data_IF_373328347892
#
_entry.id   IF_373328347892
#
_cell.length_a   1.000
_cell.length_b   1.000
_cell.length_c   1.000
_cell.angle_alpha   90.00
_cell.angle_beta   90.00
_cell.angle_gamma   90.00
#
_symmetry.space_group_name_H-M   'P 1'
#
loop_
_entity.id
_entity.type
_entity.pdbx_description
1 polymer ?
#
# COMPACT_ATOMS: atom_id res chain seq x y z
N UNK A 1 31.09 14.81 6.22
CA UNK A 1 30.54 15.20 4.26
C UNK A 1 29.17 15.05 4.11
N UNK A 2 28.62 15.80 4.06
CA UNK A 2 27.03 16.46 3.36
C UNK A 2 26.68 15.79 2.82
N UNK A 3 25.34 15.18 3.13
CA UNK A 3 24.29 14.58 2.50
C UNK A 3 23.77 15.40 0.99
N UNK A 4 24.06 15.15 0.03
CA UNK A 4 23.45 16.10 -1.27
C UNK A 4 22.79 15.40 -2.11
N UNK A 5 21.29 15.83 -1.40
CA UNK A 5 20.67 15.93 -2.62
C UNK A 5 20.25 14.29 -3.60
N UNK A 6 19.65 13.67 -3.50
CA UNK A 6 18.91 13.11 -3.93
C UNK A 6 17.93 13.85 -4.84
N UNK A 7 18.05 14.16 -5.85
CA UNK A 7 17.40 15.05 -6.68
C UNK A 7 15.82 14.52 -7.60
N UNK A 8 14.73 14.76 -6.64
CA UNK A 8 13.76 14.16 -7.03
C UNK A 8 13.49 15.60 -8.64
N UNK A 9 13.41 14.69 -9.43
CA UNK A 9 13.24 15.72 -10.61
C UNK A 9 11.60 16.67 -10.04
N UNK A 10 12.02 17.85 -10.37
CA UNK A 10 11.21 18.65 -10.11
C UNK A 10 9.85 19.07 -11.26
N UNK A 11 10.12 18.10 -11.87
CA UNK A 11 8.91 17.44 -13.51
C UNK A 11 7.61 17.40 -12.53
N UNK A 12 7.50 17.14 -11.43
CA UNK A 12 6.03 16.23 -10.99
C UNK A 12 4.92 17.17 -10.51
N UNK A 13 5.59 18.36 -10.88
CA UNK A 13 4.33 19.52 -10.77
C UNK A 13 2.94 19.61 -11.80
N UNK A 14 2.51 18.89 -10.63
CA UNK A 14 0.34 18.85 -10.68
C UNK A 14 0.50 19.40 -11.77
N UNK A 15 0.56 18.33 -13.14
CA UNK A 15 -0.80 18.74 -14.42
C UNK A 15 -2.40 18.61 -13.79
N UNK A 16 -2.95 20.06 -13.87
CA UNK A 16 -4.32 20.12 -13.33
C UNK A 16 -4.70 18.85 -12.34
N UNK A 17 -4.59 18.93 -11.00
CA UNK A 17 -5.57 18.39 -10.14
C UNK A 17 -6.31 19.74 -9.62
N UNK A 18 -8.01 19.75 -9.87
CA UNK A 18 -8.59 20.31 -9.20
C UNK A 18 -8.96 21.79 -9.47
N UNK A 19 -10.12 22.38 -10.62
CA UNK A 19 -10.40 23.97 -10.18
C UNK A 19 -11.39 24.03 -8.93
N UNK A 20 -11.11 23.78 -7.62
CA UNK A 20 -11.47 24.37 -6.56
C UNK A 20 -12.03 25.49 -6.15
N UNK A 21 -13.82 25.93 -5.84
CA UNK A 21 -14.46 27.11 -6.29
C UNK A 21 -13.29 28.03 -5.10
N UNK A 22 -13.53 29.18 -5.38
CA UNK A 22 -12.52 29.87 -3.72
C UNK A 22 -13.86 29.48 -3.11
N UNK A 23 -14.86 29.83 -3.13
CA UNK A 23 -15.68 29.72 -1.92
C UNK A 23 -15.58 28.06 -1.32
N UNK A 24 -15.87 27.31 -1.95
CA UNK A 24 -14.96 26.23 -1.42
C UNK A 24 -14.13 26.04 -0.43
N UNK A 25 -13.00 26.31 -0.95
CA UNK A 25 -12.13 26.61 -0.17
C UNK A 25 -12.01 27.61 1.07
N UNK A 26 -12.31 28.92 0.79
CA UNK A 26 -12.99 29.62 1.89
C UNK A 26 -13.97 28.71 2.99
N UNK A 27 -14.91 27.99 3.02
CA UNK A 27 -15.61 26.90 3.33
C UNK A 27 -14.55 25.74 4.19
N UNK A 28 -14.09 25.47 3.80
CA UNK A 28 -13.41 24.52 4.48
C UNK A 28 -11.81 25.03 5.39
N UNK A 29 -11.48 26.58 4.93
CA UNK A 29 -11.15 27.21 6.09
C UNK A 29 -12.02 27.72 7.06
N UNK A 30 -12.65 28.68 7.02
CA UNK A 30 -13.33 28.51 7.83
C UNK A 30 -13.78 27.62 9.09
N UNK A 31 -13.98 26.29 8.62
CA UNK A 31 -14.10 25.09 9.08
C UNK A 31 -13.09 25.02 10.31
N UNK A 32 -11.65 25.61 10.13
CA UNK A 32 -10.82 25.53 10.65
C UNK A 32 -10.46 26.91 12.21
N UNK A 33 -11.70 28.17 11.44
CA UNK A 33 -10.87 28.98 12.44
C UNK A 33 -11.87 28.76 13.62
N UNK A 34 -12.93 28.01 14.09
CA UNK A 34 -13.93 27.61 15.00
C UNK A 34 -13.28 26.68 16.34
N UNK A 35 -11.99 26.27 16.14
CA UNK A 35 -11.56 25.73 16.96
C UNK A 35 -10.09 25.59 17.77
N UNK A 36 -9.61 26.91 18.48
CA UNK A 36 -8.69 27.38 19.46
C UNK A 36 -9.61 27.07 20.85
N UNK A 37 -9.39 25.40 21.35
CA UNK A 37 -9.28 25.83 22.87
C UNK A 37 -8.42 24.31 23.36
N UNK A 38 -8.01 24.45 24.65
CA UNK A 38 -6.84 23.77 25.17
C UNK A 38 -7.09 22.00 26.02
N UNK A 39 -5.95 21.16 25.65
CA UNK A 39 -6.12 19.81 25.90
C UNK A 39 -6.33 19.32 27.00
N UNK A 40 -7.32 18.57 27.93
CA UNK A 40 -6.99 17.65 28.70
C UNK A 40 -6.48 17.09 29.09
N UNK A 41 -6.13 16.63 30.30
CA UNK A 41 -5.08 15.53 31.08
C UNK A 41 -5.93 14.20 31.51
N UNK A 42 -5.06 13.26 31.10
CA UNK A 42 -5.74 12.14 31.84
C UNK A 42 -4.50 11.16 32.91
N UNK A 43 -5.62 10.82 33.80
CA UNK A 43 -5.70 10.48 34.88
C UNK A 43 -4.78 8.53 34.63
N UNK A 44 -3.77 8.32 35.47
CA UNK A 44 -3.75 6.78 35.73
C UNK A 44 -4.33 6.01 36.57
N UNK A 45 -4.53 4.63 36.38
CA UNK A 45 -4.47 3.89 37.51
C UNK A 45 -4.74 2.61 36.59
N UNK A 46 -4.05 1.56 37.10
CA UNK A 46 -3.29 0.56 38.26
C UNK A 46 -3.51 -0.11 38.81
N UNK A 47 -3.14 -1.67 37.95
CA UNK A 47 -3.22 -2.94 38.72
C UNK A 47 -2.19 -3.59 38.35
N UNK A 48 -2.32 -4.52 39.61
CA UNK A 48 -1.04 -5.17 40.09
C UNK A 48 -1.41 -7.12 39.78
N UNK A 49 -0.62 -8.30 39.96
CA UNK A 49 -1.08 -9.24 38.99
C UNK A 49 -1.03 -10.73 40.27
N UNK A 50 -1.04 -11.41 39.37
CA UNK A 50 -1.05 -13.07 39.69
C UNK A 50 -2.05 -13.99 40.61
N UNK A 51 -2.08 -15.16 40.68
CA UNK A 51 -0.83 -16.10 39.97
C UNK A 51 -1.13 -17.80 39.43
N UNK A 52 -0.14 -18.44 38.55
CA UNK A 52 -0.10 -19.60 38.70
C UNK A 52 -0.91 -21.22 38.13
N UNK A 53 -0.48 -22.10 37.39
CA UNK A 53 -0.55 -23.28 37.99
C UNK A 53 -0.15 -24.26 36.24
N UNK A 54 1.30 -24.71 37.00
CA UNK A 54 2.04 -25.80 36.39
C UNK A 54 1.29 -27.00 36.10
N UNK A 55 1.60 -27.95 35.30
CA UNK A 55 2.07 -29.44 35.24
C UNK A 55 3.02 -30.00 33.84
N UNK A 56 3.75 -31.41 34.49
CA UNK A 56 4.76 -32.22 33.97
C UNK A 56 4.86 -32.79 33.05
N UNK A 57 5.65 -33.71 32.21
CA UNK A 57 6.43 -34.14 31.54
C UNK A 57 5.81 -35.62 31.48
N UNK A 58 5.83 -36.28 30.21
CA UNK A 58 6.52 -37.32 29.86
C UNK A 58 6.04 -37.77 28.45
N UNK A 59 6.84 -38.11 27.34
CA UNK A 59 6.74 -39.53 26.41
C UNK A 59 7.98 -39.12 25.17
N UNK A 60 8.87 -39.74 25.64
CA UNK A 60 9.92 -39.47 24.36
C UNK A 60 9.62 -41.15 23.91
N UNK A 61 10.38 -41.37 22.43
CA UNK A 61 10.43 -42.67 21.59
C UNK A 61 9.58 -42.97 21.08
N UNK A 62 9.30 -41.96 19.73
CA UNK A 62 8.75 -42.59 18.50
C UNK A 62 9.18 -41.49 17.11
N UNK A 63 9.99 -40.18 17.59
CA UNK A 63 9.40 -38.63 16.68
C UNK A 63 10.97 -38.54 15.71
N UNK A 64 12.16 -39.83 16.69
CA UNK A 64 13.29 -38.92 15.31
C UNK A 64 13.67 -39.15 14.35
N UNK A 65 12.93 -39.66 13.71
CA UNK A 65 12.97 -40.29 12.09
C UNK A 65 12.33 -39.27 11.21
N UNK A 66 11.04 -38.98 11.81
CA UNK A 66 10.29 -38.09 10.89
C UNK A 66 11.06 -36.48 11.39
N UNK A 67 11.25 -35.58 12.55
CA UNK A 67 12.40 -34.75 12.47
C UNK A 67 13.18 -34.86 11.65
N UNK A 68 14.31 -35.88 11.53
CA UNK A 68 15.40 -36.04 10.53
C UNK A 68 14.87 -35.54 9.32
N UNK A 69 14.12 -36.40 8.55
CA UNK A 69 13.69 -36.64 7.41
C UNK A 69 13.24 -34.79 7.01
N UNK A 70 12.55 -34.26 7.34
CA UNK A 70 12.02 -33.07 7.91
C UNK A 70 13.08 -31.90 7.72
N UNK A 71 14.52 -32.22 8.69
CA UNK A 71 15.37 -31.27 8.80
C UNK A 71 16.29 -30.87 7.63
N UNK A 72 16.66 -32.80 6.93
CA UNK A 72 17.16 -33.26 6.16
C UNK A 72 16.21 -32.25 5.00
N UNK A 73 15.33 -32.02 4.46
CA UNK A 73 14.25 -31.97 3.30
C UNK A 73 14.53 -30.17 3.11
N UNK A 74 14.82 -29.39 4.39
CA UNK A 74 14.39 -28.10 5.04
C UNK A 74 16.24 -27.33 4.73
N UNK A 75 17.17 -28.33 4.93
CA UNK A 75 18.34 -28.16 4.47
C UNK A 75 18.49 -27.99 2.82
N UNK A 76 17.97 -29.13 2.06
CA UNK A 76 18.01 -29.46 1.08
C UNK A 76 17.32 -27.88 -0.02
N UNK A 77 16.23 -27.76 0.74
CA UNK A 77 15.68 -26.28 0.47
C UNK A 77 16.38 -25.02 0.40
N UNK A 78 16.68 -25.47 2.00
CA UNK A 78 17.65 -23.51 2.08
C UNK A 78 18.93 -23.99 0.97
N UNK A 79 19.14 -25.17 0.67
CA UNK A 79 21.10 -24.82 -0.08
C UNK A 79 20.38 -24.49 -1.62
N UNK A 80 19.51 -24.94 -2.01
CA UNK A 80 18.75 -24.96 -3.34
C UNK A 80 18.08 -23.27 -3.32
N UNK A 81 18.04 -22.38 -2.46
CA UNK A 81 17.38 -21.51 -2.25
C UNK A 81 18.72 -20.29 -2.54
N UNK A 82 19.95 -20.65 -1.51
CA UNK A 82 21.46 -19.90 -1.94
C UNK A 82 21.96 -20.59 -2.57
N UNK A 83 21.88 -21.45 -3.50
CA UNK A 83 22.32 -21.54 -4.89
C UNK A 83 22.12 -20.46 -5.97
N UNK A 84 20.10 -20.57 -5.92
CA UNK A 84 19.89 -19.45 -6.56
C UNK A 84 19.92 -17.78 -6.91
N UNK A 85 20.75 -17.55 -5.40
CA UNK A 85 20.76 -16.40 -4.73
C UNK A 85 22.36 -16.22 -5.77
N UNK A 86 23.06 -16.88 -5.48
CA UNK A 86 24.53 -16.60 -6.03
C UNK A 86 24.29 -16.98 -7.38
N UNK A 87 23.77 -17.29 -8.20
CA UNK A 87 23.10 -17.27 -9.25
C UNK A 87 22.74 -16.35 -10.03
N UNK A 88 22.14 -15.12 -9.50
CA UNK A 88 21.74 -13.57 -9.52
C UNK A 88 23.17 -13.37 -10.00
N UNK A 89 23.85 -13.60 -9.49
CA UNK A 89 25.90 -12.79 -10.07
C UNK A 89 25.87 -13.12 -11.74
N UNK A 90 25.55 -14.46 -12.27
CA UNK A 90 25.55 -15.01 -13.48
C UNK A 90 24.91 -14.16 -13.88
N UNK A 91 24.67 -13.31 -15.09
CA UNK A 91 24.00 -12.54 -16.08
C UNK A 91 23.18 -13.64 -16.99
N UNK A 92 23.73 -15.05 -17.17
CA UNK A 92 22.80 -15.89 -17.75
C UNK A 92 22.18 -16.87 -17.47
N UNK A 93 22.18 -16.95 -15.92
CA UNK A 93 21.57 -18.07 -15.06
C UNK A 93 20.30 -16.37 -13.87
N UNK A 94 20.78 -15.68 -14.06
CA UNK A 94 20.06 -14.34 -13.62
C UNK A 94 18.38 -14.76 -13.30
N UNK A 95 17.99 -14.28 -15.24
CA UNK A 95 16.41 -14.59 -15.03
C UNK A 95 15.68 -15.76 -14.73
N UNK A 96 16.37 -16.89 -14.86
CA UNK A 96 15.74 -18.43 -14.32
C UNK A 96 16.42 -18.21 -12.26
N UNK A 97 17.06 -18.10 -11.82
CA UNK A 97 17.33 -17.62 -10.89
C UNK A 97 15.77 -16.37 -9.99
N UNK A 98 15.93 -15.71 -10.80
CA UNK A 98 14.24 -14.40 -10.60
C UNK A 98 13.01 -15.10 -10.27
N UNK A 99 13.16 -16.25 -11.41
CA UNK A 99 12.25 -16.92 -11.48
C UNK A 99 11.51 -17.85 -10.42
N UNK A 100 12.75 -18.36 -9.85
CA UNK A 100 12.77 -19.50 -9.43
C UNK A 100 12.09 -19.11 -7.45
N UNK A 101 13.66 -18.14 -7.46
CA UNK A 101 13.29 -17.66 -5.95
C UNK A 101 11.64 -16.60 -5.70
N UNK A 102 11.21 -16.06 -6.68
CA UNK A 102 9.85 -15.62 -6.72
C UNK A 102 8.69 -16.31 -6.89
N UNK A 103 8.92 -17.53 -6.99
CA UNK A 103 8.19 -18.93 -6.42
C UNK A 103 8.06 -19.16 -4.95
N UNK A 104 9.60 -18.97 -4.39
CA UNK A 104 9.58 -19.86 -3.18
C UNK A 104 9.64 -18.65 -2.13
N UNK A 105 8.44 -17.12 -2.69
CA UNK A 105 8.73 -16.12 -1.85
C UNK A 105 7.41 -16.42 -0.55
N UNK A 106 6.55 -17.49 -0.83
CA UNK A 106 5.60 -17.48 0.14
C UNK A 106 5.47 -19.57 1.00
N UNK A 107 6.57 -19.86 0.48
CA UNK A 107 6.85 -21.35 1.25
C UNK A 107 8.05 -21.10 1.86
N UNK A 108 8.98 -20.94 1.43
CA UNK A 108 10.11 -20.09 2.57
C UNK A 108 10.21 -19.08 3.12
N UNK A 109 10.24 -19.17 4.34
CA UNK A 109 9.68 -17.48 5.40
C UNK A 109 11.19 -17.31 5.87
N UNK A 110 12.52 -17.57 5.52
CA UNK A 110 13.40 -16.72 5.82
C UNK A 110 14.35 -16.28 4.41
N UNK A 111 13.32 -16.19 3.39
CA UNK A 111 13.78 -15.75 2.01
C UNK A 111 14.30 -14.26 2.16
N UNK A 112 13.26 -13.12 2.48
CA UNK A 112 14.07 -12.14 2.70
C UNK A 112 14.89 -11.64 4.05
N UNK A 113 15.55 -12.32 4.82
CA UNK A 113 16.61 -12.11 5.26
C UNK A 113 18.21 -12.69 4.39
N UNK A 114 17.80 -13.78 4.20
CA UNK A 114 18.66 -14.15 3.09
C UNK A 114 19.12 -13.74 2.08
N UNK A 115 18.03 -12.90 1.35
CA UNK A 115 18.03 -12.01 -0.27
C UNK A 115 18.63 -10.62 0.35
N UNK A 116 18.45 -10.05 1.84
CA UNK A 116 18.82 -8.40 2.29
C UNK A 116 20.30 -8.87 2.64
N UNK A 117 20.90 -9.86 3.51
CA UNK A 117 22.03 -10.19 3.96
C UNK A 117 23.06 -10.41 2.97
N UNK A 118 22.74 -11.07 1.68
CA UNK A 118 23.82 -11.57 0.77
C UNK A 118 24.04 -10.41 -0.40
N UNK A 119 25.47 -10.72 -0.29
CA UNK A 119 26.14 -9.25 -0.85
C UNK A 119 25.95 -8.98 -2.25
N UNK A 120 25.66 -7.90 -2.59
CA UNK A 120 25.10 -7.50 -3.71
C UNK A 120 23.60 -7.77 -4.83
N UNK A 121 22.96 -8.68 -3.90
CA UNK A 121 21.63 -9.04 -4.09
C UNK A 121 20.47 -8.44 -4.51
N UNK A 122 20.77 -7.40 -3.63
CA UNK A 122 19.62 -5.50 -3.40
C UNK A 122 20.37 -4.68 -4.48
N UNK A 123 21.87 -4.74 -4.86
CA UNK A 123 22.11 -3.91 -5.93
C UNK A 123 21.71 -4.53 -7.45
N UNK A 124 21.86 -5.97 -7.41
CA UNK A 124 21.14 -6.56 -8.42
C UNK A 124 19.66 -6.06 -9.03
N UNK A 125 18.90 -5.93 -8.00
CA UNK A 125 17.46 -5.85 -7.96
C UNK A 125 17.49 -4.29 -8.50
N UNK A 126 18.10 -3.58 -8.06
CA UNK A 126 18.02 -2.20 -8.36
C UNK A 126 18.17 -1.70 -9.51
N UNK A 127 19.43 -2.95 -10.32
CA UNK A 127 20.03 -3.20 -11.51
C UNK A 127 18.55 -3.43 -12.31
N UNK A 128 18.14 -4.46 -12.45
CA UNK A 128 16.84 -5.25 -12.86
C UNK A 128 16.12 -3.85 -13.05
N UNK A 129 15.73 -2.90 -11.77
CA UNK A 129 14.91 -1.87 -11.87
C UNK A 129 15.24 -0.87 -13.11
N UNK A 130 16.17 -0.22 -12.66
CA UNK A 130 16.86 0.76 -14.23
C UNK A 130 16.89 0.11 -15.24
N UNK A 131 16.60 -0.96 -15.64
CA UNK A 131 16.86 -1.18 -16.99
C UNK A 131 15.95 -1.00 -17.38
N UNK A 132 14.98 -1.26 -16.58
CA UNK A 132 13.30 -0.88 -17.41
C UNK A 132 13.11 0.22 -17.53
N UNK A 133 13.79 1.35 -17.42
CA UNK A 133 13.50 2.58 -17.37
C UNK A 133 13.43 3.11 -18.79
N UNK A 134 14.80 2.58 -19.60
CA UNK A 134 14.49 3.05 -20.66
C UNK A 134 13.72 2.35 -21.68
N UNK A 135 12.83 1.27 -21.40
CA UNK A 135 11.87 1.21 -21.85
C UNK A 135 10.33 1.68 -21.45
N UNK A 136 10.07 2.77 -20.68
CA UNK A 136 9.08 3.47 -20.09
C UNK A 136 8.49 4.45 -20.71
N UNK A 137 9.92 5.49 -22.22
CA UNK A 137 9.70 6.39 -22.91
C UNK A 137 10.73 5.73 -23.54
N UNK A 138 10.30 6.04 -25.01
CA UNK A 138 8.88 5.30 -25.49
C UNK A 138 9.13 4.22 -24.72
N UNK A 139 7.05 4.25 -24.70
CA UNK A 139 6.96 2.77 -23.81
C UNK A 139 6.31 1.22 -24.71
N UNK A 140 7.86 1.39 -24.96
CA UNK A 140 8.31 -0.22 -25.33
C UNK A 140 9.13 -1.41 -24.35
N UNK A 141 7.57 -1.80 -23.56
CA UNK A 141 7.95 -2.65 -22.27
C UNK A 141 7.32 -4.11 -23.07
N UNK A 142 8.30 -5.12 -23.11
CA UNK A 142 7.98 -6.35 -23.59
C UNK A 142 7.02 -7.12 -22.81
N UNK A 143 7.15 -8.60 -23.24
CA UNK A 143 6.19 -9.39 -22.31
C UNK A 143 7.28 -10.07 -21.14
N UNK A 144 7.99 -10.29 -22.07
CA UNK A 144 9.32 -10.94 -21.26
C UNK A 144 10.07 -10.08 -20.35
N UNK A 145 10.50 -8.78 -20.61
CA UNK A 145 10.76 -7.72 -19.98
C UNK A 145 9.53 -7.27 -18.58
N UNK A 146 9.03 -7.38 -19.07
CA UNK A 146 7.76 -7.13 -17.56
C UNK A 146 7.59 -8.79 -16.90
N UNK A 147 7.27 -9.07 -17.36
CA UNK A 147 7.85 -10.48 -16.50
C UNK A 147 8.74 -10.92 -15.73
N UNK A 148 10.41 -10.79 -15.83
CA UNK A 148 11.18 -10.51 -14.97
C UNK A 148 11.30 -9.48 -14.48
N UNK A 149 10.58 -8.32 -14.43
CA UNK A 149 11.19 -7.39 -13.21
C UNK A 149 9.65 -7.79 -12.72
N UNK A 150 8.98 -8.20 -12.61
CA UNK A 150 7.85 -8.85 -11.73
C UNK A 150 7.93 -9.94 -11.07
N UNK A 151 9.13 -10.43 -11.10
CA UNK A 151 9.44 -11.54 -10.54
C UNK A 151 10.84 -10.43 -9.07
N UNK A 152 11.25 -9.79 -9.53
CA UNK A 152 12.09 -9.28 -9.17
C UNK A 152 11.29 -8.17 -7.90
N UNK A 153 10.34 -7.41 -8.92
CA UNK A 153 8.79 -6.78 -7.47
C UNK A 153 8.21 -7.79 -6.92
N UNK A 154 8.17 -8.91 -7.07
CA UNK A 154 7.29 -9.82 -5.85
C UNK A 154 8.39 -10.43 -5.12
N UNK A 155 10.15 -10.57 -5.33
CA UNK A 155 10.77 -10.25 -4.14
C UNK A 155 11.00 -8.99 -3.36
N UNK A 156 11.01 -7.72 -3.82
CA UNK A 156 11.02 -6.95 -3.01
C UNK A 156 9.89 -6.70 -2.20
N UNK A 157 8.41 -7.04 -2.58
CA UNK A 157 7.52 -7.42 -1.79
C UNK A 157 7.50 -8.30 -0.56
N UNK A 158 8.52 -9.28 -0.65
CA UNK A 158 8.82 -10.44 -0.09
C UNK A 158 9.56 -9.63 1.47
N UNK A 159 10.51 -8.53 1.18
CA UNK A 159 11.47 -7.65 1.77
C UNK A 159 10.63 -6.58 2.40
N UNK A 160 9.79 -6.25 1.56
CA UNK A 160 8.98 -5.56 2.26
C UNK A 160 7.61 -5.78 3.33
N UNK A 161 7.81 -7.16 2.73
CA UNK A 161 6.80 -7.96 4.51
C UNK A 161 7.17 -8.26 5.46
N UNK A 162 8.58 -8.50 5.38
CA UNK A 162 9.29 -9.27 6.37
C UNK A 162 9.70 -8.58 7.44
N UNK A 163 9.25 -8.76 9.11
CA UNK A 163 9.51 -7.58 10.13
C UNK A 163 10.74 -7.38 10.51
N UNK A 164 12.30 -8.38 9.76
CA UNK A 164 13.56 -8.10 9.83
C UNK A 164 14.35 -7.02 8.68
N UNK A 165 13.59 -6.97 7.50
CA UNK A 165 14.19 -5.92 6.59
C UNK A 165 12.98 -4.98 6.03
N UNK A 166 11.88 -5.17 6.68
CA UNK A 166 10.97 -3.64 6.07
C UNK A 166 11.41 -2.43 6.53
N UNK A 167 12.27 -2.22 7.86
CA UNK A 167 12.67 -1.31 8.07
C UNK A 167 13.76 -0.83 7.48
N UNK A 168 14.88 -2.25 7.59
CA UNK A 168 16.07 -1.73 6.73
C UNK A 168 15.61 -1.02 4.64
N UNK A 169 14.65 -1.29 4.36
CA UNK A 169 13.83 -1.49 2.98
C UNK A 169 13.67 0.31 2.76
N UNK A 170 13.00 0.35 4.17
CA UNK A 170 12.00 1.53 3.56
C UNK A 170 13.31 2.59 3.98
N UNK A 171 14.39 2.55 5.20
CA UNK A 171 15.37 3.35 5.24
C UNK A 171 16.34 3.48 4.01
N UNK A 172 16.35 2.29 3.17
CA UNK A 172 16.93 2.48 1.91
C UNK A 172 16.55 3.29 1.00
N UNK A 173 15.44 3.92 0.97
CA UNK A 173 14.58 4.62 0.11
C UNK A 173 14.36 3.58 -1.48
N UNK A 174 14.35 2.40 -1.46
CA UNK A 174 13.79 1.30 -2.48
C UNK A 174 12.64 1.85 -2.95
N UNK A 175 11.72 1.48 -2.12
CA UNK A 175 10.11 2.17 -3.08
C UNK A 175 10.06 3.47 -4.06
N UNK A 176 10.98 3.96 -4.00
CA UNK A 176 11.29 5.55 -4.56
C UNK A 176 11.98 5.08 -6.02
N UNK A 177 12.78 4.33 -6.09
CA UNK A 177 12.81 3.47 -7.70
C UNK A 177 11.34 2.63 -8.19
N UNK A 178 10.24 2.19 -7.44
CA UNK A 178 9.21 1.99 -8.39
C UNK A 178 8.26 3.19 -8.95
N UNK A 179 8.21 4.49 -8.79
CA UNK A 179 7.33 5.41 -8.64
C UNK A 179 7.46 5.81 -10.73
N UNK A 180 8.79 5.69 -11.04
CA UNK A 180 8.46 5.79 -12.44
C UNK A 180 7.81 4.69 -13.24
N UNK A 181 7.52 3.39 -12.64
CA UNK A 181 6.56 2.59 -12.96
C UNK A 181 5.06 2.97 -12.71
N UNK A 182 5.00 3.26 -11.64
CA UNK A 182 3.59 3.74 -11.35
C UNK A 182 2.78 5.09 -12.09
N UNK A 183 4.03 5.99 -12.03
CA UNK A 183 3.51 6.92 -13.20
C UNK A 183 3.22 6.95 -14.52
N UNK A 184 3.46 5.44 -15.02
CA UNK A 184 3.03 5.17 -16.39
C UNK A 184 1.65 4.97 -16.77
N UNK A 185 1.68 5.08 -18.22
CA UNK A 185 0.19 5.11 -18.55
C UNK A 185 -0.64 4.23 -19.75
N UNK A 186 0.36 3.67 -20.30
CA UNK A 186 0.41 2.69 -21.17
C UNK A 186 -0.53 1.55 -20.57
N UNK A 187 -1.91 1.00 -21.58
CA UNK A 187 -2.66 0.09 -20.98
C UNK A 187 -2.48 -1.21 -21.03
N UNK A 188 -1.17 -1.49 -21.80
CA UNK A 188 -0.87 -2.46 -22.39
C UNK A 188 -0.73 -3.74 -21.40
N UNK A 189 -1.15 -5.16 -21.39
CA UNK A 189 -1.15 -6.40 -20.26
C UNK A 189 0.14 -5.87 -19.71
N UNK A 190 1.66 -5.82 -20.22
CA UNK A 190 3.22 -5.70 -20.03
C UNK A 190 3.45 -4.71 -18.82
N UNK A 191 2.54 -3.10 -19.07
CA UNK A 191 2.57 -1.97 -18.02
C UNK A 191 1.39 -2.42 -16.94
N UNK A 192 0.27 -2.81 -17.66
CA UNK A 192 -0.39 -3.14 -16.59
C UNK A 192 0.06 -4.03 -15.39
N UNK A 193 1.04 -5.45 -15.68
CA UNK A 193 1.13 -6.08 -14.34
C UNK A 193 2.54 -5.46 -14.29
N UNK A 194 3.30 -4.95 -15.01
CA UNK A 194 4.09 -3.45 -14.28
C UNK A 194 3.36 -2.72 -12.62
N UNK A 195 2.90 -2.46 -13.50
CA UNK A 195 1.90 -1.15 -12.39
C UNK A 195 1.23 -1.96 -10.87
N UNK A 196 0.70 -2.52 -11.40
CA UNK A 196 0.00 -3.82 -10.15
C UNK A 196 1.07 -4.68 -9.37
N UNK A 197 2.50 -5.25 -9.81
CA UNK A 197 3.08 -5.86 -9.08
C UNK A 197 3.60 -4.66 -8.17
N UNK A 198 4.11 -3.62 -8.59
CA UNK A 198 4.55 -2.32 -8.12
C UNK A 198 4.05 -1.66 -6.75
N UNK A 199 2.52 -1.56 -7.50
CA UNK A 199 1.44 -1.31 -6.25
C UNK A 199 1.33 -2.50 -5.18
N UNK A 200 1.94 -3.69 -5.43
CA UNK A 200 1.64 -4.69 -4.49
C UNK A 200 2.78 -5.04 -3.56
N UNK A 201 3.92 -3.56 -4.04
CA UNK A 201 5.51 -3.86 -3.01
C UNK A 201 4.92 -2.72 -1.99
N UNK A 202 4.49 -1.26 -2.25
CA UNK A 202 3.81 0.15 -1.50
C UNK A 202 2.57 -0.97 -0.78
N UNK A 203 1.48 -1.63 -0.98
CA UNK A 203 0.73 -2.26 -0.46
C UNK A 203 1.43 -3.15 0.79
N UNK A 204 2.41 -3.81 0.35
CA UNK A 204 2.86 -4.90 1.60
C UNK A 204 3.43 -3.48 2.80
N UNK A 205 4.14 -2.66 2.70
CA UNK A 205 4.79 -2.25 2.95
C UNK A 205 3.38 -1.26 4.65
N UNK A 206 1.99 -0.69 3.74
CA UNK A 206 1.33 -0.29 4.79
C UNK A 206 0.31 -1.37 5.15
N UNK A 207 0.71 -2.74 4.64
CA UNK A 207 -0.34 -3.54 5.29
C UNK A 207 -0.22 -4.11 7.21
N UNK A 208 0.89 -4.03 7.52
CA UNK A 208 1.32 -3.93 8.88
C UNK A 208 1.08 -2.71 9.58
N UNK A 209 0.49 -1.71 9.19
CA UNK A 209 -0.23 -0.82 10.28
C UNK A 209 1.11 -0.12 10.62
N UNK A 210 2.38 0.07 9.62
CA UNK A 210 3.50 0.93 10.53
C UNK A 210 3.57 2.15 10.31
N UNK A 211 3.59 3.05 11.03
CA UNK A 211 3.44 4.75 11.52
C UNK A 211 4.77 5.21 10.84
N UNK A 212 5.70 4.39 10.93
CA UNK A 212 7.23 4.91 9.87
C UNK A 212 7.07 4.68 8.49
N UNK A 213 6.30 3.38 7.70
CA UNK A 213 5.97 3.47 6.65
C UNK A 213 5.17 4.66 6.34
N UNK A 214 3.95 4.81 6.81
CA UNK A 214 3.02 5.87 6.00
C UNK A 214 3.56 7.43 6.48
N UNK A 215 4.51 7.45 7.12
CA UNK A 215 5.26 8.82 7.39
C UNK A 215 6.13 8.82 6.12
N UNK A 216 7.00 7.93 6.09
CA UNK A 216 7.91 7.92 4.94
C UNK A 216 6.83 8.36 3.27
N UNK A 217 5.38 7.55 3.15
CA UNK A 217 4.73 7.54 2.14
C UNK A 217 4.23 8.69 2.13
N UNK A 218 4.08 9.48 3.21
CA UNK A 218 3.10 10.59 2.90
C UNK A 218 4.39 11.93 2.46
N UNK A 219 5.70 11.92 3.07
CA UNK A 219 6.86 12.43 2.57
C UNK A 219 7.45 12.35 1.33
N UNK A 220 6.91 11.48 0.75
CA UNK A 220 7.17 10.74 -1.01
C UNK A 220 6.27 11.38 -1.92
N UNK A 221 5.34 11.87 -2.07
CA UNK A 221 3.82 12.26 -3.16
C UNK A 221 3.44 10.79 -3.23
N UNK A 222 3.51 9.55 -2.89
CA UNK A 222 2.57 8.62 -3.31
C UNK A 222 1.28 8.75 -3.25
N UNK A 223 0.56 9.75 -2.28
CA UNK A 223 -0.97 9.65 -2.58
C UNK A 223 -1.38 10.13 -3.72
N UNK A 224 -0.67 11.31 -4.74
CA UNK A 224 -1.06 12.18 -5.91
C UNK A 224 -0.54 10.84 -6.76
N UNK A 225 -0.08 9.86 -6.59
CA UNK A 225 0.46 8.84 -7.94
C UNK A 225 -0.92 7.46 -8.00
N UNK A 226 -0.65 7.43 -6.45
CA UNK A 226 -2.68 6.54 -5.92
C UNK A 226 -3.67 7.14 -6.65
N UNK A 227 -4.01 8.09 -6.58
CA UNK A 227 -4.75 8.93 -6.81
C UNK A 227 -5.35 9.05 -8.22
N UNK A 228 -3.96 9.30 -9.04
CA UNK A 228 -4.15 9.07 -10.66
C UNK A 228 -4.31 7.70 -10.74
N UNK A 229 -4.03 6.71 -10.08
CA UNK A 229 -4.14 5.52 -10.80
C UNK A 229 -5.66 5.07 -10.21
N UNK A 230 -6.18 5.51 -9.28
CA UNK A 230 -7.26 5.01 -8.48
C UNK A 230 -8.54 5.75 -9.40
N UNK A 231 -8.19 7.02 -10.58
CA UNK A 231 -9.10 7.30 -11.72
C UNK A 231 -9.00 7.06 -12.83
N UNK A 232 -7.87 6.56 -13.34
CA UNK A 232 -7.22 6.05 -14.74
C UNK A 232 -6.98 4.67 -14.72
N UNK A 233 -6.71 4.13 -13.71
CA UNK A 233 -5.93 2.34 -13.69
C UNK A 233 -7.43 1.45 -14.13
N UNK A 234 -6.61 0.52 -14.37
CA UNK A 234 -7.50 -0.92 -14.56
C UNK A 234 -8.01 -1.35 -13.45
N UNK A 235 -8.97 -2.31 -13.18
CA UNK A 235 -9.66 -2.83 -11.63
C UNK A 235 -8.90 -3.15 -10.44
N UNK A 236 -7.94 -4.18 -11.11
CA UNK A 236 -6.80 -4.65 -9.76
C UNK A 236 -6.05 -3.61 -9.52
N UNK A 237 -5.64 -2.72 -10.31
CA UNK A 237 -4.74 -1.91 -10.04
C UNK A 237 -5.31 -0.56 -8.93
N UNK A 238 -6.62 -0.21 -9.03
CA UNK A 238 -7.75 0.61 -8.67
C UNK A 238 -7.89 0.01 -7.34
N UNK A 239 -8.21 -0.45 -7.41
CA UNK A 239 -8.21 -1.61 -6.38
C UNK A 239 -7.11 -1.16 -4.88
N UNK A 240 -5.88 -1.87 -5.32
CA UNK A 240 -4.86 -1.82 -4.70
C UNK A 240 -3.86 -0.35 -4.55
N UNK A 241 -4.28 0.16 -5.58
CA UNK A 241 -3.93 1.85 -5.30
C UNK A 241 -5.23 2.71 -4.13
N UNK A 242 -6.26 2.45 -4.05
CA UNK A 242 -7.68 2.50 -2.80
C UNK A 242 -7.08 1.73 -1.80
N UNK A 243 -6.65 0.74 -1.87
CA UNK A 243 -6.18 -0.05 -0.25
C UNK A 243 -5.13 0.87 0.26
N UNK A 244 -3.55 1.38 -0.61
CA UNK A 244 -2.95 2.04 -0.39
C UNK A 244 -3.36 3.30 0.22
N UNK A 245 -4.22 4.21 -0.26
CA UNK A 245 -5.02 5.57 -0.07
C UNK A 245 -5.64 5.80 1.56
N UNK A 246 -6.27 4.40 1.75
CA UNK A 246 -7.29 3.74 2.66
C UNK A 246 -6.18 3.33 3.89
N UNK A 247 -5.43 2.73 4.25
CA UNK A 247 -4.37 2.57 5.09
C UNK A 247 -3.57 3.82 5.50
N UNK A 248 -3.35 4.64 4.68
CA UNK A 248 -3.05 6.33 4.84
C UNK A 248 -3.82 6.77 5.62
N UNK A 249 -5.10 6.71 4.92
CA UNK A 249 -6.30 7.42 6.13
C UNK A 249 -6.38 6.95 7.39
N UNK A 250 -5.89 5.37 7.42
CA UNK A 250 -6.52 4.71 8.67
C UNK A 250 -5.36 5.51 9.85
N UNK A 251 -4.45 5.75 9.46
CA UNK A 251 -3.31 6.64 10.72
C UNK A 251 -3.81 7.85 11.04
N UNK A 252 -3.44 8.32 11.92
CA UNK A 252 -4.05 9.72 12.29
C UNK A 252 -3.14 10.61 11.96
N UNK A 253 -1.76 10.44 11.63
CA UNK A 253 -1.04 11.56 10.63
C UNK A 253 -1.36 11.66 9.23
N UNK A 254 -2.11 10.13 8.62
CA UNK A 254 -1.78 10.22 7.59
C UNK A 254 -3.58 11.07 7.40
N UNK A 255 -4.39 10.80 7.85
CA UNK A 255 -5.62 11.52 8.19
C UNK A 255 -5.72 12.96 8.29
N UNK A 256 -4.75 13.45 8.95
CA UNK A 256 -4.54 14.57 9.34
C UNK A 256 -3.46 15.53 8.40
N UNK A 257 -2.91 15.07 7.58
CA UNK A 257 -1.90 14.93 7.07
C UNK A 257 -2.80 15.70 5.09
N UNK A 258 -4.04 14.89 5.23
CA UNK A 258 -5.17 14.87 3.74
C UNK A 258 -6.13 15.88 4.33
N UNK A 259 -6.25 15.80 5.28
CA UNK A 259 -7.10 16.96 5.92
C UNK A 259 -6.93 18.58 6.25
N UNK A 260 -5.41 17.89 6.38
CA UNK A 260 -4.79 19.72 6.58
C UNK A 260 -4.99 20.75 5.40
N UNK A 261 -5.30 20.24 3.99
CA UNK A 261 -5.29 21.37 3.34
C UNK A 261 -6.81 21.19 2.47
N UNK A 262 -6.97 22.18 2.28
CA UNK A 262 -8.54 22.00 1.36
C UNK A 262 -8.15 21.37 -0.19
N UNK A 263 -6.78 21.80 -0.78
CA UNK A 263 -6.28 20.87 -2.02
C UNK A 263 -6.61 19.65 -1.52
N UNK A 264 -5.33 18.97 -0.47
CA UNK A 264 -5.81 17.31 -0.60
C UNK A 264 -6.90 16.95 -0.09
N UNK A 265 -7.90 17.52 0.94
CA UNK A 265 -8.91 17.03 1.30
C UNK A 265 -9.73 16.87 -0.44
N UNK A 266 -9.77 18.02 -1.20
CA UNK A 266 -10.75 17.86 -2.49
C UNK A 266 -10.35 16.94 -3.21
N UNK A 267 -9.00 16.50 -3.66
CA UNK A 267 -8.08 15.93 -4.59
C UNK A 267 -8.51 14.34 -4.30
N UNK A 268 -8.78 14.04 -2.85
CA UNK A 268 -9.16 12.90 -2.24
C UNK A 268 -10.58 12.62 -2.77
N UNK A 269 -11.36 13.35 -2.20
CA UNK A 269 -12.85 13.61 -1.90
C UNK A 269 -13.13 13.27 -3.42
N UNK A 270 -12.69 13.95 -4.56
CA UNK A 270 -13.45 13.91 -5.55
C UNK A 270 -12.71 12.89 -6.10
N UNK A 271 -11.75 12.12 -6.35
CA UNK A 271 -11.44 11.14 -6.90
C UNK A 271 -12.70 9.98 -6.15
N UNK A 272 -12.75 9.86 -5.48
CA UNK A 272 -13.28 8.37 -4.30
C UNK A 272 -14.98 9.18 -5.23
N UNK A 273 -15.50 10.20 -4.97
CA UNK A 273 -16.34 10.06 -6.13
C UNK A 273 -16.65 10.23 -7.30
N UNK A 274 -15.61 10.47 -8.16
CA UNK A 274 -15.55 9.59 -9.57
C UNK A 274 -15.83 7.96 -9.45
N UNK A 275 -15.15 7.43 -8.17
CA UNK A 275 -15.34 5.87 -8.67
C UNK A 275 -16.35 5.06 -8.15
N UNK A 276 -17.17 5.66 -7.14
CA UNK A 276 -18.38 5.55 -6.57
C UNK A 276 -19.29 5.45 -8.08
N UNK A 277 -19.54 6.99 -8.42
CA UNK A 277 -20.45 7.36 -9.62
C UNK A 277 -19.72 6.76 -10.94
N UNK A 278 -18.58 6.08 -11.08
CA UNK A 278 -18.30 4.78 -11.86
C UNK A 278 -18.96 3.52 -11.73
N UNK A 279 -18.70 2.86 -10.59
CA UNK A 279 -19.33 1.93 -10.18
C UNK A 279 -20.61 1.82 -10.30
N UNK A 280 -21.38 2.85 -9.88
CA UNK A 280 -23.14 2.78 -10.25
C UNK A 280 -23.49 2.78 -11.63
N UNK A 281 -22.89 3.50 -12.72
CA UNK A 281 -23.22 4.06 -13.75
C UNK A 281 -22.68 2.77 -14.87
N UNK A 282 -21.58 2.27 -14.70
CA UNK A 282 -21.26 0.92 -14.78
C UNK A 282 -22.27 -0.25 -14.79
N UNK A 283 -22.27 -0.34 -13.36
CA UNK A 283 -23.52 -1.67 -13.39
C UNK A 283 -22.06 -2.92 -12.79
N UNK A 284 -21.26 -2.40 -12.67
CA UNK A 284 -20.04 -3.04 -12.02
C UNK A 284 -20.00 -3.77 -10.76
N UNK A 285 -20.37 -5.27 -10.74
CA UNK A 285 -20.15 -5.38 -9.34
C UNK A 285 -18.85 -5.49 -8.70
N UNK A 286 -17.66 -4.96 -8.51
CA UNK A 286 -16.33 -4.55 -7.97
C UNK A 286 -16.54 -4.35 -6.28
N UNK A 287 -17.31 -5.07 -5.83
CA UNK A 287 -17.62 -5.28 -3.93
C UNK A 287 -16.43 -4.50 -3.42
N UNK A 288 -15.17 -5.38 -3.64
CA UNK A 288 -13.66 -5.25 -3.39
C UNK A 288 -13.03 -3.78 -3.28
N UNK A 289 -12.96 -3.00 -4.35
CA UNK A 289 -13.36 -1.44 -4.67
C UNK A 289 -14.43 -0.43 -3.97
N UNK A 290 -15.26 -1.19 -3.62
CA UNK A 290 -16.39 -0.39 -3.20
C UNK A 290 -16.12 -0.58 -1.39
N UNK A 291 -15.95 -1.64 -1.15
CA UNK A 291 -15.01 -1.90 0.90
C UNK A 291 -14.34 -0.57 0.84
N UNK A 292 -13.45 -0.73 -0.29
CA UNK A 292 -11.93 0.51 0.43
C UNK A 292 -12.78 2.14 0.41
N UNK A 293 -13.29 2.48 -0.36
CA UNK A 293 -13.63 3.57 -0.82
C UNK A 293 -14.91 3.99 0.40
N UNK A 294 -15.80 2.85 0.77
CA UNK A 294 -16.71 3.31 1.84
C UNK A 294 -15.86 3.57 3.35
N UNK A 295 -14.78 2.34 3.53
CA UNK A 295 -13.69 2.66 4.05
C UNK A 295 -12.85 4.03 4.84
N UNK A 296 -12.77 4.81 2.94
CA UNK A 296 -12.19 5.85 3.34
C UNK A 296 -13.22 7.31 3.62
N UNK A 297 -14.49 6.63 3.12
CA UNK A 297 -15.29 7.94 3.52
C UNK A 297 -15.67 7.93 4.94
N UNK A 298 -16.14 6.73 5.53
CA UNK A 298 -15.90 6.69 7.19
C UNK A 298 -14.91 7.62 7.61
N UNK A 299 -13.46 6.86 7.46
CA UNK A 299 -12.46 7.84 8.06
C UNK A 299 -11.85 9.12 8.11
N UNK A 300 -12.68 10.10 6.80
CA UNK A 300 -12.45 10.84 6.29
C UNK A 300 -13.86 11.69 7.10
N UNK A 301 -15.00 11.24 7.73
CA UNK A 301 -15.94 11.72 8.47
C UNK A 301 -15.84 11.50 10.21
N UNK A 302 -14.74 10.62 10.87
CA UNK A 302 -13.84 11.18 11.73
C UNK A 302 -13.40 12.69 11.59
N UNK A 303 -12.80 12.96 10.91
CA UNK A 303 -12.26 14.27 11.15
C UNK A 303 -13.33 15.41 10.64
N UNK A 304 -13.40 16.23 12.38
CA UNK A 304 -14.69 17.17 12.13
C UNK A 304 -14.57 18.45 11.02
N UNK A 305 -13.47 18.52 10.43
CA UNK A 305 -13.20 19.98 9.30
C UNK A 305 -14.09 18.76 8.28
N UNK A 306 -13.07 17.98 7.76
CA UNK A 306 -13.55 17.05 6.65
C UNK A 306 -15.42 16.29 6.45
N UNK A 307 -15.65 16.23 7.80
CA UNK A 307 -16.88 15.86 8.14
C UNK A 307 -18.28 16.81 7.91
N UNK A 308 -17.85 18.03 7.95
CA UNK A 308 -18.78 19.31 7.51
C UNK A 308 -19.03 19.88 6.59
N UNK A 309 -17.48 19.34 5.88
CA UNK A 309 -17.42 19.15 4.26
C UNK A 309 -18.48 18.39 3.46
N UNK A 310 -18.00 17.22 3.96
CA UNK A 310 -18.57 15.56 3.71
C UNK A 310 -20.12 15.63 3.52
N UNK A 311 -20.94 16.48 4.91
CA UNK A 311 -22.11 16.30 4.52
C UNK A 311 -22.90 17.19 3.67
N UNK A 312 -22.22 18.20 3.08
CA UNK A 312 -22.46 18.77 2.11
C UNK A 312 -22.61 17.74 0.59
N UNK A 313 -20.81 17.29 0.73
CA UNK A 313 -20.54 16.86 -0.75
C UNK A 313 -20.72 15.27 -1.26
N UNK A 314 -21.12 14.72 0.00
CA UNK A 314 -21.47 12.99 0.13
C UNK A 314 -22.20 12.76 -1.34
N UNK A 315 -21.57 12.14 -2.05
CA UNK A 315 -22.03 11.59 -3.32
C UNK A 315 -23.65 10.78 -3.33
N UNK A 316 -24.40 11.23 -4.00
CA UNK A 316 -26.00 10.69 -4.14
C UNK A 316 -26.02 9.16 -3.70
N UNK A 317 -25.30 8.45 -4.50
CA UNK A 317 -25.64 7.22 -4.45
C UNK A 317 -25.13 6.31 -3.03
N UNK A 318 -24.04 7.17 -2.44
CA UNK A 318 -23.99 6.78 -0.94
C UNK A 318 -25.33 7.50 -0.10
N UNK A 319 -25.76 8.27 -0.36
CA UNK A 319 -27.12 8.95 0.76
C UNK A 319 -28.10 8.11 0.19
N UNK A 320 -28.43 7.74 -0.52
CA UNK A 320 -29.60 6.47 -1.08
C UNK A 320 -29.27 5.62 -1.73
N UNK A 321 -28.50 4.44 -1.18
CA UNK A 321 -27.72 3.23 -1.72
C UNK A 321 -29.16 2.67 -2.29
N UNK A 322 -29.22 2.30 -3.73
CA UNK A 322 -29.99 1.24 -3.99
C UNK A 322 -29.46 -0.34 -3.18
N UNK A 323 -31.04 -0.87 -2.53
CA UNK A 323 -30.57 -1.78 -1.40
C UNK A 323 -29.36 -3.17 -2.12
N UNK A 324 -29.46 -3.27 -3.73
CA UNK A 324 -28.37 -4.01 -4.02
C UNK A 324 -27.17 -3.56 -4.16
N UNK A 325 -27.00 -2.05 -4.21
CA UNK A 325 -25.53 -1.59 -4.17
C UNK A 325 -24.43 -2.15 -3.39
N UNK A 326 -24.43 -2.17 -2.32
CA UNK A 326 -23.60 -2.37 -0.65
C UNK A 326 -24.13 -4.24 -0.74
N UNK A 327 -23.61 -5.06 -0.52
CA UNK A 327 -24.13 -6.65 -0.62
C UNK A 327 -23.28 -6.99 0.64
N UNK A 328 -21.79 -6.52 1.28
CA UNK A 328 -21.09 -7.21 2.60
C UNK A 328 -21.89 -6.43 3.96
N UNK A 329 -22.32 -7.28 4.55
CA UNK A 329 -23.10 -6.80 6.12
C UNK A 329 -22.12 -5.96 6.94
N UNK A 330 -20.85 -6.08 6.72
CA UNK A 330 -19.40 -5.22 7.78
C UNK A 330 -19.57 -3.81 7.12
N UNK A 331 -19.50 -3.93 5.59
CA UNK A 331 -19.66 -2.54 4.72
C UNK A 331 -20.53 -1.88 4.75
N UNK A 332 -22.10 -2.51 5.09
CA UNK A 332 -23.27 -1.95 5.43
C UNK A 332 -23.23 -1.25 6.59
N UNK A 333 -22.54 -1.97 7.82
CA UNK A 333 -22.51 -1.44 9.39
C UNK A 333 -21.79 0.02 8.95
N UNK A 334 -20.29 -0.19 7.94
CA UNK A 334 -19.40 1.25 8.19
C UNK A 334 -20.07 2.19 7.35
N UNK A 335 -21.16 1.94 6.04
CA UNK A 335 -21.92 2.84 5.37
C UNK A 335 -23.08 3.55 6.50
N UNK A 336 -23.69 2.96 7.18
CA UNK A 336 -24.85 3.38 8.49
C UNK A 336 -23.39 4.13 9.33
N UNK A 337 -22.33 3.76 9.69
CA UNK A 337 -21.94 4.51 10.69
C UNK A 337 -20.96 6.01 9.67
N UNK A 338 -21.14 5.82 8.50
CA UNK A 338 -21.16 7.03 7.89
C UNK A 338 -21.64 8.11 7.97
N UNK A 339 -23.45 7.50 7.50
CA UNK A 339 -24.45 8.35 7.71
C UNK A 339 -24.61 8.63 8.99
N UNK A 340 -24.52 8.09 10.04
CA UNK A 340 -24.98 8.47 11.29
C UNK A 340 -23.29 9.84 11.83
N UNK A 341 -22.66 10.13 11.40
CA UNK A 341 -21.18 10.56 11.37
C UNK A 341 -21.67 11.68 10.99
N UNK A 342 -21.97 11.86 9.50
CA UNK A 342 -22.68 12.73 9.09
C UNK A 342 -24.27 13.71 9.52
N UNK A 343 -24.56 13.14 10.41
CA UNK A 343 -26.30 13.35 10.60
C UNK A 343 -26.97 13.41 9.66
N UNK A 344 -26.66 12.11 8.38
CA UNK A 344 -27.07 12.04 7.63
C UNK A 344 -28.63 10.85 7.71
N UNK A 345 -29.53 11.12 7.76
CA UNK A 345 -31.04 10.72 7.96
C UNK A 345 -31.09 9.48 6.54
#
# INVERSE_FOLDING_TARGET
MSNQYVIVPQNYRSDSMVSISPADKRYFEQAQAKQKSPPQQMMFGGYSPSPSLQKTLSTQLSEQSIDEFGKMQKDSDTELVVQYILQLRDTEKREQALSELSKKRESFPHLAPLLWHSVGTIAIFLQEIAVVYQHLQPAQLTPAQSSRICSVLGLLQCLALHVQTRSCFLRAHIPLFLYPFLNTSNKSKAFENLRVTSLGVIGALVKGDDPEAINFLMQTEIIPLCLRIMKKGQELSRTVATFIVQKILLDDNGLNYICQTPERFFAVSQVLQTMIDDLHQSQKDDQRLLRHIIRCYLRLSENQKAGEVLKKYLPQVLKDPTQSFIKDEVVKKWHNNLLQNLSIK
#
